data_IF_989338944051
#
_entry.id   IF_989338944051
#
_cell.length_a   1.000
_cell.length_b   1.000
_cell.length_c   1.000
_cell.angle_alpha   90.00
_cell.angle_beta   90.00
_cell.angle_gamma   90.00
#
_symmetry.space_group_name_H-M   'P 1'
#
loop_
_entity.id
_entity.type
_entity.pdbx_description
1 polymer ?
#
# COMPACT_ATOMS: atom_id res chain seq x y z
N UNK A 1 -21.80 -41.53 22.72
CA UNK A 1 -20.77 -42.07 23.91
C UNK A 1 -19.62 -41.42 23.62
N UNK A 2 -19.32 -39.89 23.96
CA UNK A 2 -18.00 -40.06 23.22
C UNK A 2 -16.73 -39.65 24.63
N UNK A 3 -15.83 -40.34 24.49
CA UNK A 3 -14.60 -39.90 25.67
C UNK A 3 -13.71 -38.88 25.80
N UNK A 4 -14.19 -38.70 27.33
CA UNK A 4 -13.25 -37.06 27.28
C UNK A 4 -12.44 -36.44 26.59
N UNK A 5 -12.39 -35.95 25.68
CA UNK A 5 -10.77 -35.68 25.16
C UNK A 5 -9.86 -35.48 26.03
N UNK A 6 -8.58 -36.21 25.61
CA UNK A 6 -7.03 -36.36 26.44
C UNK A 6 -6.68 -34.98 26.69
N UNK A 7 -5.92 -35.40 28.19
CA UNK A 7 -5.86 -33.96 28.32
C UNK A 7 -4.07 -33.19 27.27
N UNK A 8 -3.43 -34.29 26.18
CA UNK A 8 -2.75 -33.82 25.69
C UNK A 8 -3.24 -33.40 23.92
N UNK A 9 -4.36 -33.59 24.26
CA UNK A 9 -5.53 -33.18 22.79
C UNK A 9 -5.91 -31.47 23.25
N UNK A 10 -6.00 -31.38 24.74
CA UNK A 10 -6.78 -29.88 25.07
C UNK A 10 -4.95 -29.19 24.71
N UNK A 11 -3.93 -29.35 25.25
CA UNK A 11 -3.29 -28.62 25.22
C UNK A 11 -2.63 -28.73 23.60
N UNK A 12 -2.61 -29.70 22.46
CA UNK A 12 -2.32 -29.02 21.30
C UNK A 12 -3.43 -28.13 20.55
N UNK A 13 -4.79 -28.31 21.58
CA UNK A 13 -5.33 -27.18 20.59
C UNK A 13 -5.13 -25.45 21.07
N UNK A 14 -4.98 -25.61 22.76
CA UNK A 14 -4.65 -24.70 23.12
C UNK A 14 -3.10 -23.69 22.53
N UNK A 15 -2.38 -24.45 22.49
CA UNK A 15 -0.78 -24.00 21.37
C UNK A 15 -1.16 -23.62 20.29
N UNK A 16 -2.18 -24.00 19.53
CA UNK A 16 -2.39 -23.65 18.04
C UNK A 16 -3.18 -22.61 17.74
N UNK A 17 -4.13 -22.22 18.78
CA UNK A 17 -5.47 -20.78 19.25
C UNK A 17 -3.52 -19.93 19.58
N UNK A 18 -2.67 -19.95 20.36
CA UNK A 18 -1.74 -19.01 20.52
C UNK A 18 -0.55 -18.36 19.33
N UNK A 19 -0.99 -19.45 18.12
CA UNK A 19 -0.12 -19.50 17.17
C UNK A 19 -0.39 -18.73 16.25
N UNK A 20 -2.00 -18.49 15.82
CA UNK A 20 -3.01 -18.07 15.04
C UNK A 20 -2.77 -16.47 15.56
N UNK A 21 -2.29 -15.78 16.55
CA UNK A 21 -2.12 -14.47 16.71
C UNK A 21 -1.68 -13.90 15.26
N UNK A 22 -2.36 -13.75 14.17
CA UNK A 22 -1.79 -13.13 13.03
C UNK A 22 -1.71 -11.58 13.46
N UNK A 23 0.26 -11.10 13.27
CA UNK A 23 0.48 -9.55 13.54
C UNK A 23 -0.07 -9.30 12.80
N UNK A 24 -1.68 -8.48 13.24
CA UNK A 24 -1.69 -7.10 12.42
C UNK A 24 -0.86 -6.42 12.23
N UNK A 25 -0.49 -6.27 10.99
CA UNK A 25 0.42 -5.16 10.26
C UNK A 25 -0.31 -3.88 10.71
N UNK A 26 -0.20 -3.47 11.95
CA UNK A 26 -0.74 -2.30 12.06
C UNK A 26 0.02 -1.41 11.83
N UNK A 27 -0.28 -1.27 10.24
CA UNK A 27 -0.14 0.60 9.32
C UNK A 27 -0.67 1.23 10.16
N UNK A 28 0.67 2.12 11.42
CA UNK A 28 -0.12 2.67 11.99
C UNK A 28 -0.29 3.99 11.46
N UNK A 29 -1.47 4.66 10.68
CA UNK A 29 -1.63 5.23 9.97
C UNK A 29 -1.33 7.16 10.51
N UNK A 30 -1.09 6.88 11.53
CA UNK A 30 -0.21 8.19 12.33
C UNK A 30 0.76 8.22 11.80
N UNK A 31 1.97 7.46 11.60
CA UNK A 31 3.12 7.53 10.61
C UNK A 31 3.08 8.51 9.35
N UNK A 32 2.54 9.52 8.92
CA UNK A 32 1.94 10.38 8.10
C UNK A 32 2.97 11.64 8.72
N UNK A 33 4.21 11.15 7.92
CA UNK A 33 5.28 12.29 8.27
C UNK A 33 4.30 14.05 7.67
N UNK A 34 4.64 15.05 7.94
CA UNK A 34 4.10 16.44 7.18
C UNK A 34 5.39 16.40 6.17
N UNK A 35 6.60 15.48 6.15
CA UNK A 35 7.27 15.58 4.91
C UNK A 35 6.86 14.83 3.88
N UNK A 36 5.73 14.12 3.59
CA UNK A 36 5.15 13.12 2.69
C UNK A 36 4.07 14.30 2.43
N UNK A 37 3.44 15.35 3.03
CA UNK A 37 2.32 16.01 2.63
C UNK A 37 2.82 16.54 1.00
N UNK A 38 3.86 17.36 0.29
CA UNK A 38 4.27 17.36 -1.11
C UNK A 38 3.49 16.04 -1.76
N UNK A 39 4.11 14.89 -1.64
CA UNK A 39 3.93 13.98 -2.33
C UNK A 39 2.60 13.57 -2.77
N UNK A 40 1.60 13.52 -1.34
CA UNK A 40 0.11 13.25 -1.17
C UNK A 40 -0.54 14.56 -2.28
N UNK A 41 0.10 16.12 -1.92
CA UNK A 41 -0.35 17.21 -3.06
C UNK A 41 -0.43 16.52 -4.46
N UNK A 42 0.94 16.17 -5.06
CA UNK A 42 1.48 15.96 -5.95
C UNK A 42 0.36 14.58 -6.79
N UNK A 43 0.12 13.90 -5.65
CA UNK A 43 -0.70 12.70 -6.01
C UNK A 43 -1.94 13.25 -6.56
N UNK A 44 -2.86 13.90 -5.64
CA UNK A 44 -3.99 14.36 -5.73
C UNK A 44 -4.28 15.50 -6.91
N UNK A 45 -3.48 16.26 -7.23
CA UNK A 45 -3.27 16.65 -8.47
C UNK A 45 -2.97 15.57 -9.92
N UNK A 46 -2.35 15.19 -10.04
CA UNK A 46 -2.07 14.01 -10.77
C UNK A 46 -3.35 13.49 -10.77
N UNK A 47 -4.14 12.87 -10.07
CA UNK A 47 -5.13 11.91 -10.43
C UNK A 47 -6.50 13.18 -10.97
N UNK A 48 -6.49 14.47 -10.00
CA UNK A 48 -7.24 15.38 -11.02
C UNK A 48 -7.11 15.14 -12.52
N UNK A 49 -6.17 15.82 -12.86
CA UNK A 49 -5.42 16.44 -14.35
C UNK A 49 -5.82 14.50 -15.18
N UNK A 50 -5.63 13.51 -14.72
CA UNK A 50 -6.14 12.63 -15.15
C UNK A 50 -7.71 11.99 -15.50
N UNK A 51 -8.09 12.47 -13.84
CA UNK A 51 -10.26 12.61 -14.30
C UNK A 51 -10.07 13.34 -15.26
N UNK A 52 -9.73 14.91 -15.06
CA UNK A 52 -10.03 15.79 -16.31
C UNK A 52 -10.22 15.09 -17.45
N UNK A 53 -9.02 14.14 -17.89
CA UNK A 53 -8.77 13.67 -19.66
C UNK A 53 -9.52 12.82 -20.05
N UNK A 54 -10.21 12.01 -18.88
CA UNK A 54 -11.11 10.91 -18.93
C UNK A 54 -12.65 11.77 -19.46
N UNK A 55 -12.90 13.02 -18.69
CA UNK A 55 -13.99 14.00 -18.30
C UNK A 55 -14.08 14.34 -19.97
N UNK A 56 -13.12 14.86 -20.29
CA UNK A 56 -13.04 15.75 -21.44
C UNK A 56 -13.24 14.53 -23.15
N UNK A 57 -12.32 13.59 -22.93
CA UNK A 57 -12.82 13.00 -23.91
C UNK A 57 -13.62 12.40 -23.61
N UNK A 58 -14.40 11.94 -23.06
CA UNK A 58 -15.87 11.31 -23.13
C UNK A 58 -17.17 11.66 -23.21
N UNK A 59 -17.16 13.31 -22.35
CA UNK A 59 -17.99 14.11 -22.04
C UNK A 59 -18.09 15.42 -22.96
N UNK A 60 -17.26 15.68 -23.25
CA UNK A 60 -16.50 16.97 -24.37
C UNK A 60 -16.26 16.48 -25.67
N UNK A 61 -15.98 15.19 -25.82
CA UNK A 61 -15.59 14.37 -27.37
C UNK A 61 -14.33 15.30 -27.87
N UNK A 62 -13.61 15.91 -27.10
CA UNK A 62 -12.27 16.65 -27.70
C UNK A 62 -10.97 16.30 -26.74
N UNK A 63 -10.26 15.70 -27.32
CA UNK A 63 -8.66 15.51 -26.49
C UNK A 63 -7.98 16.85 -26.19
N UNK A 64 -8.13 17.54 -24.84
CA UNK A 64 -7.09 18.31 -24.53
C UNK A 64 -5.86 18.10 -24.40
N UNK A 65 -4.86 18.00 -25.33
CA UNK A 65 -3.68 17.60 -25.52
C UNK A 65 -2.42 17.82 -25.34
N UNK A 66 -2.75 19.58 -24.16
CA UNK A 66 -2.20 20.50 -23.66
C UNK A 66 -2.06 19.12 -21.88
N UNK A 67 -2.99 19.08 -21.64
CA UNK A 67 -3.02 18.19 -20.20
C UNK A 67 -2.43 17.36 -20.18
N UNK A 68 -2.31 16.44 -21.24
CA UNK A 68 -1.11 14.97 -21.62
C UNK A 68 0.58 15.28 -21.23
N UNK A 69 0.96 16.09 -21.73
CA UNK A 69 2.14 16.90 -21.46
C UNK A 69 2.24 17.02 -19.99
N UNK A 70 1.33 17.81 -19.42
CA UNK A 70 1.25 17.96 -18.06
C UNK A 70 1.11 16.97 -17.34
N UNK A 71 0.54 15.87 -17.43
CA UNK A 71 0.01 14.59 -16.65
C UNK A 71 1.30 13.73 -16.73
N UNK A 72 2.23 13.71 -17.79
CA UNK A 72 3.20 13.35 -17.62
C UNK A 72 4.71 13.59 -17.08
N UNK A 73 4.74 14.97 -17.26
CA UNK A 73 5.18 15.74 -16.34
C UNK A 73 5.43 15.26 -14.97
N UNK A 74 3.61 15.46 -14.43
CA UNK A 74 3.86 15.44 -13.06
C UNK A 74 3.86 13.91 -12.29
N UNK A 75 3.53 12.84 -13.46
CA UNK A 75 3.75 11.58 -13.20
C UNK A 75 5.48 11.33 -12.69
N UNK A 76 6.45 11.95 -13.64
CA UNK A 76 7.88 11.63 -13.18
C UNK A 76 8.10 12.72 -12.22
N UNK A 77 7.76 13.23 -11.51
CA UNK A 77 7.92 14.21 -10.37
C UNK A 77 7.35 13.46 -9.03
N UNK A 78 6.33 13.09 -9.33
CA UNK A 78 5.41 11.96 -8.22
C UNK A 78 6.23 11.01 -8.15
N UNK A 79 6.49 10.08 -9.15
CA UNK A 79 7.92 8.89 -8.87
C UNK A 79 9.01 9.36 -8.36
N UNK A 80 10.16 10.10 -9.03
CA UNK A 80 11.06 10.85 -8.06
C UNK A 80 11.18 10.60 -7.05
N UNK A 81 10.18 11.33 -6.12
CA UNK A 81 9.57 12.13 -5.15
C UNK A 81 9.15 11.16 -4.26
N UNK A 82 8.11 10.15 -4.96
CA UNK A 82 7.71 9.18 -4.21
C UNK A 82 8.83 7.88 -3.90
N UNK A 83 9.51 7.81 -4.44
CA UNK A 83 10.51 6.90 -4.56
C UNK A 83 11.73 7.78 -3.19
N UNK A 84 11.75 8.73 -2.73
CA UNK A 84 12.67 8.92 -2.46
C UNK A 84 11.84 8.61 -0.69
N UNK A 85 10.47 8.83 -0.45
CA UNK A 85 9.37 8.45 0.86
C UNK A 85 9.76 7.27 1.44
N UNK A 86 9.46 6.62 -0.17
CA UNK A 86 9.40 5.03 -0.11
C UNK A 86 10.65 4.54 0.76
N UNK A 87 12.14 4.76 0.30
CA UNK A 87 13.41 4.73 0.86
C UNK A 87 13.86 5.33 2.53
N UNK A 88 13.08 5.90 2.70
CA UNK A 88 12.57 7.02 3.88
C UNK A 88 12.05 5.75 4.84
N UNK A 89 10.69 5.14 4.29
CA UNK A 89 10.30 4.35 5.50
C UNK A 89 10.84 3.33 5.70
N UNK A 90 11.80 2.80 5.11
CA UNK A 90 13.07 1.84 5.11
C UNK A 90 11.85 0.32 5.18
N UNK A 91 10.93 0.64 4.07
CA UNK A 91 10.34 -0.56 3.66
C UNK A 91 11.61 -1.80 2.42
N UNK A 92 12.54 -1.98 2.93
CA UNK A 92 13.10 -2.34 2.26
C UNK A 92 12.43 -3.99 2.94
N UNK A 93 11.51 -4.40 1.67
CA UNK A 93 10.84 -5.77 1.87
C UNK A 93 11.85 -7.31 2.54
N UNK A 94 12.33 -7.18 3.69
CA UNK A 94 12.61 -8.20 3.69
C UNK A 94 12.24 -9.68 3.65
N UNK A 95 12.67 -10.14 2.39
CA UNK A 95 11.85 -11.40 2.22
C UNK A 95 12.13 -12.69 2.96
N UNK A 96 11.47 -12.31 4.06
CA UNK A 96 11.76 -13.65 5.14
C UNK A 96 11.39 -14.94 4.70
N UNK A 97 10.94 -14.68 3.66
CA UNK A 97 10.37 -16.11 3.16
C UNK A 97 11.63 -17.20 2.31
N UNK A 98 12.18 -16.21 1.44
CA UNK A 98 13.19 -17.07 1.38
C UNK A 98 14.54 -17.82 2.37
N UNK A 99 14.56 -17.13 3.34
CA UNK A 99 15.08 -18.13 4.58
C UNK A 99 14.83 -19.22 5.16
N UNK A 100 12.99 -19.52 5.08
CA UNK A 100 12.37 -20.44 5.54
C UNK A 100 12.63 -21.58 4.55
N UNK A 101 12.55 -21.25 3.29
CA UNK A 101 12.88 -22.10 2.13
C UNK A 101 14.15 -22.73 1.85
N UNK A 102 15.42 -22.08 1.98
CA UNK A 102 16.46 -22.86 2.01
C UNK A 102 17.34 -22.72 3.36
#
# INVERSE_FOLDING_TARGET
MTTPPEPDEQAADARQTDTLHVDEVSADISDVYWIDAPVLIIFWILLGIVMLQFVTRYVFNDSVGWTEEIARYLLIFLTFIGSVTCVRQGAHIFLEFFYRYV
#
